data_IF_516737334222
#
_entry.id   IF_516737334222
#
_cell.length_a   1.000
_cell.length_b   1.000
_cell.length_c   1.000
_cell.angle_alpha   90.00
_cell.angle_beta   90.00
_cell.angle_gamma   90.00
#
_symmetry.space_group_name_H-M   'P 1'
#
loop_
_entity.id
_entity.type
_entity.pdbx_description
1 polymer ?
#
# COMPACT_ATOMS: atom_id res chain seq x y z
N UNK A 1 15.24 -1.95 2.66
CA UNK A 1 14.35 -3.06 2.81
C UNK A 1 14.75 -4.33 1.72
N UNK A 2 14.25 -5.38 2.05
CA UNK A 2 14.57 -7.04 0.52
C UNK A 2 13.45 -6.10 -0.18
N UNK A 3 13.11 -6.21 -1.41
CA UNK A 3 12.16 -6.30 -2.16
C UNK A 3 10.94 -7.54 -1.79
N UNK A 4 11.36 -8.51 -1.52
CA UNK A 4 10.49 -9.37 -0.43
C UNK A 4 9.77 -9.04 0.30
N UNK A 5 10.38 -7.97 1.28
CA UNK A 5 9.71 -7.28 2.31
C UNK A 5 8.88 -6.58 1.78
N UNK A 6 9.37 -5.68 1.16
CA UNK A 6 7.78 -5.01 0.16
C UNK A 6 6.82 -5.45 -0.04
N UNK A 7 7.33 -6.24 -1.07
CA UNK A 7 5.89 -6.97 -1.43
C UNK A 7 4.92 -7.68 -0.49
N UNK A 8 5.47 -8.59 0.55
CA UNK A 8 4.84 -8.93 1.84
C UNK A 8 4.53 -8.26 2.84
N UNK A 9 5.07 -6.95 2.48
CA UNK A 9 4.26 -5.65 3.71
C UNK A 9 3.04 -5.48 2.79
N UNK A 10 3.23 -5.05 1.61
CA UNK A 10 1.87 -4.77 0.42
C UNK A 10 0.75 -5.72 0.69
N UNK A 11 1.15 -6.91 1.10
CA UNK A 11 -0.23 -8.34 1.08
C UNK A 11 -0.84 -7.88 2.28
N UNK A 12 0.34 -8.08 3.44
CA UNK A 12 -0.32 -7.64 4.84
C UNK A 12 -1.17 -6.54 5.09
N UNK A 13 -0.80 -5.20 4.51
CA UNK A 13 -1.38 -4.11 4.35
C UNK A 13 -2.85 -4.58 3.84
N UNK A 14 -3.07 -5.10 2.74
CA UNK A 14 -4.46 -5.30 2.20
C UNK A 14 -5.10 -5.97 2.99
N UNK A 15 -4.53 -7.34 4.04
CA UNK A 15 -4.99 -8.12 4.90
C UNK A 15 -5.64 -7.22 6.05
N UNK A 16 -5.02 -6.32 6.53
CA UNK A 16 -5.21 -5.77 7.63
C UNK A 16 -6.18 -4.94 7.13
N UNK A 17 -6.22 -4.12 5.94
CA UNK A 17 -7.64 -3.27 5.94
C UNK A 17 -8.55 -4.24 5.87
N UNK A 18 -8.41 -5.06 4.98
CA UNK A 18 -9.97 -5.99 5.19
C UNK A 18 -10.38 -6.61 6.51
N UNK A 19 -9.50 -6.73 6.95
CA UNK A 19 -9.65 -7.71 8.69
C UNK A 19 -10.82 -5.80 9.05
N UNK A 20 -9.68 -4.81 9.29
CA UNK A 20 -10.41 -3.76 10.13
C UNK A 20 -11.95 -2.94 9.72
N UNK A 21 -12.22 -3.49 8.12
CA UNK A 21 -13.33 -3.45 7.21
C UNK A 21 -14.71 -4.23 7.48
N UNK A 22 -14.52 -6.05 7.87
CA UNK A 22 -15.33 -6.47 8.08
C UNK A 22 -16.26 -5.96 9.20
N UNK A 23 -16.24 -5.49 10.02
CA UNK A 23 -17.30 -5.12 11.21
C UNK A 23 -18.31 -4.33 10.07
N UNK A 24 -17.92 -3.93 9.32
CA UNK A 24 -18.86 -2.81 8.07
C UNK A 24 -19.40 -3.95 7.10
N UNK A 25 -18.84 -4.78 6.20
CA UNK A 25 -19.64 -6.07 6.09
C UNK A 25 -20.40 -6.48 6.90
N UNK A 26 -20.33 -7.17 8.37
CA UNK A 26 -21.59 -7.41 9.27
C UNK A 26 -22.39 -6.73 9.52
N UNK A 27 -22.24 -5.37 9.60
CA UNK A 27 -23.20 -4.72 10.01
C UNK A 27 -24.01 -4.20 8.47
N UNK A 28 -23.86 -5.02 7.47
CA UNK A 28 -24.43 -4.70 5.84
C UNK A 28 -24.60 -3.11 5.57
N UNK A 29 -23.14 -2.58 5.68
CA UNK A 29 -22.79 -1.08 4.77
C UNK A 29 -21.77 -2.00 3.81
N UNK A 30 -22.23 -2.82 2.86
CA UNK A 30 -21.48 -3.26 1.71
C UNK A 30 -21.06 -2.06 1.09
N UNK A 31 -21.70 -1.10 0.66
CA UNK A 31 -21.19 0.10 0.01
C UNK A 31 -20.00 0.54 0.52
N UNK A 32 -19.69 0.57 1.72
CA UNK A 32 -18.98 1.47 2.45
C UNK A 32 -17.30 0.24 2.31
N UNK A 33 -17.83 -0.90 2.41
CA UNK A 33 -16.89 -2.17 2.51
C UNK A 33 -16.28 -2.36 1.15
N UNK A 34 -16.93 -2.05 0.06
CA UNK A 34 -16.66 -2.17 -1.14
C UNK A 34 -15.77 -1.30 -1.40
N UNK A 35 -15.98 0.32 -1.42
CA UNK A 35 -15.43 1.41 -1.55
C UNK A 35 -13.74 0.70 -1.14
N UNK A 36 -13.63 0.84 0.07
CA UNK A 36 -12.59 0.62 1.05
C UNK A 36 -11.60 -0.57 0.72
N UNK A 37 -12.32 -1.58 0.25
CA UNK A 37 -11.90 -2.89 -0.17
C UNK A 37 -10.86 -2.91 -1.70
N UNK A 38 -11.62 -1.49 -2.18
CA UNK A 38 -11.16 -1.71 -3.72
C UNK A 38 -9.79 -1.66 -3.67
N UNK A 39 -8.90 -0.95 -2.61
CA UNK A 39 -7.31 -0.73 -2.41
C UNK A 39 -6.60 -2.15 -3.28
N UNK A 40 -6.62 -1.98 -4.46
CA UNK A 40 -5.67 -2.89 -5.39
C UNK A 40 -4.31 -2.72 -4.83
N UNK A 41 -3.45 -3.53 -4.12
CA UNK A 41 -1.89 -3.40 -4.49
C UNK A 41 -1.55 -3.87 -5.11
N UNK A 42 -2.07 -4.89 -5.68
CA UNK A 42 -1.14 -5.27 -7.19
C UNK A 42 -0.29 -4.87 -8.04
N UNK A 43 -0.99 -3.31 -8.44
CA UNK A 43 0.31 -2.22 -8.86
C UNK A 43 1.62 -2.29 -8.25
N UNK A 44 1.29 -1.88 -7.19
CA UNK A 44 2.51 -1.53 -6.20
C UNK A 44 3.38 -2.83 -6.41
N UNK A 45 3.21 -4.13 -5.81
CA UNK A 45 3.44 -4.99 -5.92
C UNK A 45 4.48 -5.83 -6.91
N UNK A 46 3.33 -5.48 -8.11
CA UNK A 46 3.94 -5.68 -9.55
C UNK A 46 5.52 -5.13 -10.17
N UNK A 47 5.48 -3.43 -9.03
CA UNK A 47 6.73 -2.92 -9.69
C UNK A 47 7.78 -4.02 -9.66
N UNK A 48 8.02 -4.65 -7.92
CA UNK A 48 8.79 -5.76 -7.68
C UNK A 48 9.35 -6.72 -7.98
N UNK A 49 8.10 -7.09 -8.23
CA UNK A 49 7.31 -9.01 -8.52
C UNK A 49 7.78 -8.61 -10.13
N UNK A 50 7.48 -8.02 -11.29
CA UNK A 50 8.01 -7.89 -12.25
C UNK A 50 7.03 -8.76 -13.18
N UNK A 51 5.43 -8.58 -13.03
CA UNK A 51 4.60 -9.00 -13.33
C UNK A 51 4.67 -11.30 -13.02
N UNK A 52 6.03 -11.13 -12.15
CA UNK A 52 5.65 -12.71 -11.66
C UNK A 52 4.42 -13.54 -11.27
N UNK A 53 3.11 -12.63 -11.36
CA UNK A 53 2.33 -13.28 -11.10
C UNK A 53 0.98 -12.63 -12.37
N UNK A 54 1.26 -12.53 -13.45
CA UNK A 54 0.33 -11.78 -14.41
C UNK A 54 -0.82 -12.59 -14.97
N UNK A 55 -1.78 -11.95 -14.82
CA UNK A 55 -3.46 -12.13 -14.76
C UNK A 55 -3.37 -13.09 -13.94
N UNK A 56 -2.66 -13.25 -12.63
CA UNK A 56 -3.54 -14.96 -11.57
C UNK A 56 -2.82 -14.22 -10.37
N UNK A 57 -2.96 -12.56 -10.20
CA UNK A 57 -2.16 -12.07 -8.77
C UNK A 57 -2.92 -12.84 -7.54
N UNK A 58 -4.22 -12.52 -7.31
CA UNK A 58 -5.26 -12.89 -6.86
C UNK A 58 -4.62 -14.45 -6.18
N UNK A 59 -5.06 -15.31 -7.31
CA UNK A 59 -4.45 -16.84 -7.02
C UNK A 59 -3.20 -16.94 -6.38
N UNK A 60 -2.65 -16.47 -6.68
CA UNK A 60 -0.95 -17.01 -6.00
C UNK A 60 -1.05 -16.00 -4.74
N UNK A 61 -1.54 -14.97 -4.22
CA UNK A 61 -1.25 -14.57 -2.75
C UNK A 61 -2.66 -14.64 -1.97
N UNK A 62 -3.35 -15.10 -2.32
CA UNK A 62 -5.28 -15.50 -1.44
C UNK A 62 -4.63 -16.45 -0.39
N UNK A 63 -3.91 -17.63 -0.45
CA UNK A 63 -3.86 -18.41 0.80
C UNK A 63 -2.75 -17.02 1.78
N UNK A 64 -1.95 -17.14 1.44
CA UNK A 64 -1.14 -16.02 2.55
C UNK A 64 -2.14 -14.68 3.00
N UNK A 65 -3.14 -13.86 2.01
CA UNK A 65 -4.50 -13.21 2.62
C UNK A 65 -4.97 -13.13 3.18
N UNK A 66 -5.53 -14.41 3.32
CA UNK A 66 -6.88 -15.50 4.29
C UNK A 66 -5.83 -16.04 5.21
N UNK A 67 -4.73 -15.49 5.30
CA UNK A 67 -3.80 -16.75 6.44
C UNK A 67 -3.61 -18.36 6.59
N UNK A 68 -4.03 -19.02 5.48
CA UNK A 68 -3.69 -20.23 5.67
C UNK A 68 -2.68 -20.33 5.42
N UNK A 69 -1.74 -20.11 4.48
CA UNK A 69 0.08 -19.48 4.21
C UNK A 69 0.42 -19.08 5.35
N UNK A 70 1.45 -19.14 5.60
CA UNK A 70 2.09 -18.27 6.88
C UNK A 70 3.47 -17.16 6.37
N UNK A 71 3.67 -16.50 6.63
CA UNK A 71 4.51 -15.47 6.35
C UNK A 71 5.96 -15.97 5.48
N UNK A 72 6.86 -17.00 6.53
CA UNK A 72 7.57 -17.59 6.11
C UNK A 72 7.67 -18.67 4.87
N UNK A 73 6.57 -19.19 4.58
CA UNK A 73 6.15 -20.13 3.79
C UNK A 73 5.60 -18.99 2.50
N UNK A 74 5.30 -17.95 2.43
CA UNK A 74 5.25 -17.37 1.54
C UNK A 74 6.22 -16.38 0.92
N UNK A 75 7.22 -15.96 1.75
CA UNK A 75 7.99 -15.62 1.74
C UNK A 75 9.30 -16.55 0.85
N UNK A 76 9.44 -17.72 1.46
CA UNK A 76 10.11 -18.70 0.88
C UNK A 76 9.56 -18.68 -0.40
N UNK A 77 8.49 -19.45 -0.92
CA UNK A 77 7.62 -19.69 -1.85
C UNK A 77 8.00 -18.49 -3.40
N UNK A 78 8.33 -17.35 -2.62
CA UNK A 78 8.11 -16.08 -3.64
C UNK A 78 10.06 -15.94 -4.25
N UNK A 79 10.82 -16.23 -3.16
CA UNK A 79 11.99 -16.15 -3.43
C UNK A 79 12.56 -17.75 -4.05
N UNK A 80 11.86 -18.43 -4.13
CA UNK A 80 12.33 -20.00 -5.36
C UNK A 80 11.65 -19.12 -6.45
N UNK A 81 10.47 -18.76 -6.76
CA UNK A 81 10.31 -17.76 -8.19
C UNK A 81 10.67 -16.45 -8.76
N UNK A 82 11.34 -16.05 -7.71
CA UNK A 82 12.06 -14.87 -7.95
C UNK A 82 12.89 -14.62 -7.04
N UNK A 83 14.53 -15.03 -7.63
CA UNK A 83 15.11 -15.22 -6.21
C UNK A 83 15.72 -13.37 -6.26
N UNK A 84 15.86 -12.46 -7.07
CA UNK A 84 15.94 -11.40 -7.08
C UNK A 84 15.08 -10.13 -6.51
N UNK A 85 14.14 -11.21 -5.23
CA UNK A 85 13.57 -10.45 -4.64
C UNK A 85 14.34 -10.39 -3.28
N UNK A 86 15.29 -11.47 -2.92
CA UNK A 86 16.59 -10.96 -2.06
C UNK A 86 17.19 -10.00 -1.87
N UNK A 87 17.09 -8.93 -3.26
CA UNK A 87 17.76 -8.10 -3.22
C UNK A 87 17.49 -6.78 -2.50
N UNK A 88 18.18 -5.59 -2.15
CA UNK A 88 17.59 -4.59 -0.93
C UNK A 88 16.97 -3.61 -2.76
N UNK A 89 15.71 -3.29 -2.20
CA UNK A 89 14.85 -2.18 -2.90
C UNK A 89 15.85 -1.09 -3.19
N UNK A 90 16.09 -0.61 -4.42
CA UNK A 90 16.88 0.65 -4.81
C UNK A 90 16.13 1.96 -4.51
N UNK A 91 16.45 2.84 -4.89
CA UNK A 91 15.58 4.14 -4.46
C UNK A 91 14.19 4.44 -5.58
N UNK A 92 14.93 4.04 -7.32
CA UNK A 92 14.04 4.41 -7.92
C UNK A 92 12.99 3.23 -7.97
N UNK A 93 12.83 2.23 -7.69
CA UNK A 93 11.64 1.09 -7.04
C UNK A 93 10.78 1.56 -6.05
N UNK A 94 11.71 2.10 -4.97
CA UNK A 94 10.46 2.36 -3.43
C UNK A 94 9.93 3.61 -4.07
N UNK A 95 10.49 4.90 -4.96
CA UNK A 95 10.08 6.26 -5.46
C UNK A 95 8.39 5.43 -6.45
N UNK A 96 8.66 4.22 -7.13
CA UNK A 96 7.85 4.00 -8.23
C UNK A 96 6.49 3.14 -7.05
N UNK A 97 7.06 2.20 -6.62
CA UNK A 97 6.05 2.23 -5.19
C UNK A 97 5.34 2.99 -4.78
N UNK A 98 5.97 3.84 -4.03
CA UNK A 98 5.55 4.94 -3.12
C UNK A 98 4.12 6.20 -4.28
N UNK A 99 4.43 5.99 -5.73
CA UNK A 99 3.79 6.48 -6.55
C UNK A 99 2.40 6.06 -6.38
N UNK A 100 2.45 4.73 -6.93
CA UNK A 100 0.89 3.79 -6.66
C UNK A 100 0.70 3.71 -5.29
N UNK A 101 1.45 3.75 -4.27
CA UNK A 101 1.01 4.27 -3.22
C UNK A 101 -0.01 5.66 -2.88
N UNK A 102 0.23 6.85 -3.55
CA UNK A 102 0.10 8.05 -3.36
C UNK A 102 -1.22 7.63 -3.81
N UNK A 103 -1.44 7.26 -4.84
CA UNK A 103 -2.90 7.18 -5.66
C UNK A 103 -3.79 6.77 -4.98
N UNK A 104 -3.15 5.49 -3.97
CA UNK A 104 -4.45 4.75 -3.68
C UNK A 104 -5.18 5.65 -2.49
N UNK A 105 -4.04 6.20 -1.77
CA UNK A 105 -3.99 6.97 -0.37
C UNK A 105 -5.31 8.18 -0.87
N UNK A 106 -4.74 8.65 -1.99
CA UNK A 106 -6.03 10.16 -2.53
C UNK A 106 -7.44 9.46 -2.70
N UNK A 107 -7.06 8.39 -3.58
CA UNK A 107 -8.82 7.49 -3.82
C UNK A 107 -9.13 7.48 -2.43
N UNK A 108 -8.47 6.74 -1.50
CA UNK A 108 -9.13 6.63 -0.35
C UNK A 108 -9.88 7.54 0.52
N UNK A 109 -8.59 9.14 0.32
CA UNK A 109 -9.12 10.43 1.18
C UNK A 109 -10.43 11.11 0.49
N UNK A 110 -10.18 11.18 -0.48
CA UNK A 110 -11.73 11.44 -1.63
C UNK A 110 -12.66 10.80 -1.65
N UNK A 111 -12.77 9.27 -1.24
CA UNK A 111 -14.03 8.72 -1.08
C UNK A 111 -14.56 9.23 0.57
N UNK A 112 -13.73 8.94 1.39
CA UNK A 112 -13.43 9.50 2.84
C UNK A 112 -14.56 10.96 3.10
N UNK A 113 -13.75 12.26 1.99
CA UNK A 113 -14.39 13.31 2.28
C UNK A 113 -15.70 13.46 1.41
N UNK A 114 -16.55 12.07 0.59
CA UNK A 114 -17.60 12.06 -0.11
C UNK A 114 -18.73 11.48 1.21
N UNK A 115 -18.36 10.66 1.37
CA UNK A 115 -19.48 10.23 2.69
C UNK A 115 -19.44 11.14 3.76
N UNK A 116 -18.22 12.00 4.11
CA UNK A 116 -18.20 12.85 5.02
C UNK A 116 -19.19 13.85 4.65
N UNK A 117 -19.21 14.07 3.60
CA UNK A 117 -20.49 15.36 2.75
C UNK A 117 -21.99 14.98 2.74
N UNK A 118 -21.90 13.89 3.00
CA UNK A 118 -23.51 13.03 2.91
C UNK A 118 -23.85 13.35 4.83
N UNK A 119 -22.90 13.23 5.52
CA UNK A 119 -23.05 13.44 6.98
C UNK A 119 -22.83 12.20 7.31
N UNK A 120 -21.58 11.06 6.96
CA UNK A 120 -21.87 9.50 7.44
C UNK A 120 -19.77 9.81 7.36
N UNK A 121 -19.71 9.80 8.99
CA UNK A 121 -18.27 9.14 9.62
C UNK A 121 -18.23 7.93 10.29
N UNK A 122 -16.99 8.01 9.58
CA UNK A 122 -16.28 6.07 10.06
C UNK A 122 -14.95 6.34 10.79
N UNK A 123 -14.80 6.27 12.05
CA UNK A 123 -13.88 5.90 12.31
C UNK A 123 -13.13 4.61 12.65
N UNK A 124 -12.37 4.16 11.58
CA UNK A 124 -11.33 2.77 11.44
C UNK A 124 -10.11 3.48 11.17
N UNK A 125 -9.60 3.51 12.41
CA UNK A 125 -8.06 4.20 12.54
C UNK A 125 -7.09 3.37 11.68
N UNK A 126 -6.79 2.38 11.80
CA UNK A 126 -5.91 0.91 11.63
C UNK A 126 -6.26 0.91 10.10
N UNK A 127 -7.45 1.24 9.42
CA UNK A 127 -7.52 1.55 8.00
C UNK A 127 -7.20 2.83 7.35
N UNK A 128 -7.07 3.85 8.51
CA UNK A 128 -7.57 4.86 7.55
C UNK A 128 -5.72 5.68 7.45
N UNK A 129 -4.97 5.19 8.18
CA UNK A 129 -3.53 5.31 8.27
C UNK A 129 -2.72 4.70 7.75
N UNK A 130 -2.94 3.29 7.19
CA UNK A 130 -2.26 2.08 6.94
C UNK A 130 -1.11 2.61 5.88
N UNK A 131 -1.54 3.30 4.98
CA UNK A 131 -0.84 3.25 3.84
C UNK A 131 0.29 4.63 3.79
N UNK A 132 -0.43 5.87 4.84
CA UNK A 132 0.64 6.50 4.82
C UNK A 132 1.79 6.34 5.66
N UNK A 133 1.39 5.13 6.66
CA UNK A 133 2.27 4.94 7.69
C UNK A 133 3.35 3.94 7.02
N UNK A 134 2.60 3.32 6.03
CA UNK A 134 3.32 2.62 5.03
C UNK A 134 4.40 3.02 4.16
N UNK A 135 3.72 4.44 3.75
CA UNK A 135 4.80 5.02 2.46
C UNK A 135 6.08 5.85 3.70
N UNK A 136 5.44 6.37 5.05
CA UNK A 136 6.62 6.99 6.02
C UNK A 136 7.81 5.33 6.45
N UNK A 137 7.10 4.42 6.40
CA UNK A 137 8.22 2.92 6.62
C UNK A 137 9.12 3.11 5.49
N UNK A 138 8.72 2.94 4.06
CA UNK A 138 9.64 2.85 2.83
C UNK A 138 10.45 3.62 2.69
N UNK A 139 10.22 5.04 3.20
CA UNK A 139 11.17 5.91 3.24
C UNK A 139 12.11 6.19 4.46
N UNK A 140 11.34 5.66 5.17
CA UNK A 140 12.27 5.95 6.77
C UNK A 140 12.66 6.97 7.47
N UNK A 141 11.50 8.01 7.13
CA UNK A 141 11.56 9.53 7.79
C UNK A 141 9.96 9.88 7.37
N UNK A 142 9.49 11.01 8.33
CA UNK A 142 8.07 11.40 8.41
C UNK A 142 7.70 12.33 6.69
N UNK A 143 7.04 11.62 5.76
CA UNK A 143 6.92 12.54 4.74
C UNK A 143 5.17 13.19 4.84
N UNK A 144 4.70 13.56 5.95
CA UNK A 144 3.11 13.33 5.92
C UNK A 144 3.17 14.59 5.00
N UNK A 145 3.22 15.93 5.70
CA UNK A 145 2.70 17.03 5.11
C UNK A 145 3.11 17.01 3.86
N UNK A 146 4.16 16.25 2.85
CA UNK A 146 4.07 15.89 1.33
C UNK A 146 2.91 15.06 1.12
N UNK A 147 2.64 14.19 1.56
CA UNK A 147 1.30 13.12 1.50
C UNK A 147 0.20 14.21 1.71
N UNK A 148 -0.38 14.48 2.53
CA UNK A 148 -1.43 15.09 2.91
C UNK A 148 -1.72 16.39 2.06
N UNK A 149 -0.50 17.03 1.59
CA UNK A 149 -0.38 18.28 0.29
C UNK A 149 -0.87 17.25 -0.93
N UNK A 150 -0.84 15.84 -1.30
CA UNK A 150 -1.22 15.65 -2.65
C UNK A 150 -2.69 15.46 -2.33
N UNK A 151 -3.06 14.54 -1.39
CA UNK A 151 -4.34 14.19 -0.97
C UNK A 151 -5.28 15.55 -0.57
N UNK A 152 -4.98 16.60 -0.69
CA UNK A 152 -5.43 18.12 -0.85
C UNK A 152 -5.64 18.82 -2.03
N UNK A 153 -4.78 18.30 -3.09
CA UNK A 153 -4.34 19.09 -4.31
C UNK A 153 -3.27 20.50 -4.19
N UNK A 154 -2.81 20.67 -3.00
CA UNK A 154 -1.50 21.24 -2.75
C UNK A 154 -0.74 20.90 -3.07
N UNK A 155 -0.32 19.96 -3.84
CA UNK A 155 1.10 19.52 -4.14
C UNK A 155 0.95 18.94 -5.42
N UNK A 156 1.50 18.79 -6.55
CA UNK A 156 1.34 17.97 -7.79
C UNK A 156 2.10 16.50 -7.01
N UNK A 157 1.45 15.38 -7.13
CA UNK A 157 2.28 14.19 -7.69
C UNK A 157 4.07 14.23 -7.37
N UNK A 158 4.21 14.65 -8.86
CA UNK A 158 5.71 14.62 -8.89
C UNK A 158 6.51 15.57 -7.70
N UNK A 159 5.70 16.39 -7.42
CA UNK A 159 6.71 17.03 -6.26
C UNK A 159 6.88 16.60 -4.85
N UNK A 160 5.89 15.87 -4.79
CA UNK A 160 6.21 15.32 -3.11
C UNK A 160 6.94 14.05 -4.13
N UNK A 161 6.97 13.07 -4.76
CA UNK A 161 8.26 12.30 -5.44
C UNK A 161 9.48 12.75 -5.46
N UNK A 162 9.78 14.17 -5.98
CA UNK A 162 10.96 14.87 -5.59
C UNK A 162 11.59 15.38 -4.33
N UNK A 163 10.44 15.83 -3.66
CA UNK A 163 11.01 15.60 -2.02
C UNK A 163 11.16 14.81 -1.43
N UNK A 164 10.52 13.45 -1.77
CA UNK A 164 11.13 12.41 -1.11
C UNK A 164 11.89 11.67 -1.75
N UNK A 165 12.42 11.92 -2.84
CA UNK A 165 14.21 11.81 -3.54
C UNK A 165 15.18 12.62 -3.13
N UNK A 166 14.85 14.12 -2.95
CA UNK A 166 15.97 14.79 -2.40
C UNK A 166 16.41 14.24 -1.29
N UNK A 167 15.29 13.76 -0.08
CA UNK A 167 15.68 13.21 1.17
C UNK A 167 16.35 12.03 1.49
N UNK A 168 15.85 11.30 0.22
CA UNK A 168 16.68 9.80 0.12
C UNK A 168 18.52 9.98 -0.28
N UNK A 169 18.80 11.06 -1.25
CA UNK A 169 19.88 11.44 -1.77
C UNK A 169 20.77 11.90 -0.36
N UNK A 170 20.09 12.75 0.32
CA UNK A 170 20.80 13.19 1.65
C UNK A 170 21.09 12.46 3.01
N UNK A 171 20.86 11.02 2.99
CA UNK A 171 21.41 10.08 3.43
C UNK A 171 21.91 9.00 2.93
N UNK A 172 22.01 9.23 1.92
CA UNK A 172 23.44 8.12 1.14
C UNK A 172 24.60 9.40 1.08
N UNK A 173 24.93 9.98 1.76
CA UNK A 173 25.79 10.80 2.03
C UNK A 173 26.35 11.00 3.52
#
# INVERSE_FOLDING_TARGET
MRKVDVVVSLIELEKNIFKALNPLEAAGLDSIFEVFSMLDFEDAANILLENVFKDIYFENIQHFRFGTENKEEFTNRLLKIKPELSWLISQDEALKVISVLLDIEKERHEIYITFANLGVEFDIPEAMDCVHNFIIELVGYNVGDGVYGYNDDKLAKQEVLDLISDKLKQKSE
#
